data_IF_606397077658
#
_entry.id   IF_606397077658
#
_cell.length_a   1.000
_cell.length_b   1.000
_cell.length_c   1.000
_cell.angle_alpha   90.00
_cell.angle_beta   90.00
_cell.angle_gamma   90.00
#
_symmetry.space_group_name_H-M   'P 1'
#
loop_
_entity.id
_entity.type
_entity.pdbx_description
1 polymer ?
#
# COMPACT_ATOMS: atom_id res chain seq x y z
N UNK A 1 12.04 -11.68 4.51
CA UNK A 1 10.87 -12.49 4.40
C UNK A 1 10.32 -12.26 3.08
N UNK A 2 10.65 -12.82 2.27
CA UNK A 2 10.08 -12.44 0.99
C UNK A 2 8.49 -12.78 0.87
N UNK A 3 7.64 -13.66 1.29
CA UNK A 3 6.59 -14.38 1.51
C UNK A 3 5.81 -14.33 2.31
N UNK A 4 6.34 -13.55 3.75
CA UNK A 4 5.27 -13.34 4.45
C UNK A 4 4.31 -12.38 3.94
N UNK A 5 3.02 -12.31 4.18
CA UNK A 5 1.94 -11.92 4.27
C UNK A 5 1.03 -11.23 5.35
N UNK A 6 1.16 -12.22 6.17
CA UNK A 6 0.29 -11.16 7.20
C UNK A 6 1.53 -11.46 8.77
N UNK A 7 1.48 -10.20 9.05
CA UNK A 7 2.38 -10.66 10.84
C UNK A 7 1.21 -9.72 11.68
N UNK A 8 1.48 -10.41 12.72
CA UNK A 8 0.80 -9.87 13.95
C UNK A 8 1.59 -9.75 14.86
N UNK A 9 2.08 -9.23 15.77
CA UNK A 9 2.70 -8.74 16.75
C UNK A 9 1.60 -8.35 18.09
N UNK A 10 1.97 -9.35 18.89
CA UNK A 10 1.21 -9.40 20.35
C UNK A 10 1.79 -7.95 20.93
N UNK A 11 0.89 -7.60 21.98
CA UNK A 11 0.96 -6.31 22.73
C UNK A 11 2.13 -6.22 24.16
N UNK A 12 2.96 -5.52 23.32
CA UNK A 12 4.43 -5.61 23.89
C UNK A 12 4.90 -4.33 24.22
N UNK A 13 6.12 -4.04 24.66
CA UNK A 13 6.56 -2.23 25.05
C UNK A 13 8.03 -2.31 24.35
N UNK A 14 7.66 -3.17 23.46
CA UNK A 14 9.23 -3.30 22.35
C UNK A 14 8.92 -2.48 21.10
N UNK A 15 9.50 -1.51 20.80
CA UNK A 15 9.57 -0.57 19.60
C UNK A 15 10.02 -1.55 18.27
N UNK A 16 8.73 -1.31 17.54
CA UNK A 16 8.82 -2.22 16.64
C UNK A 16 9.73 -0.96 15.28
N UNK A 17 11.05 -1.36 14.52
CA UNK A 17 11.24 -0.58 13.33
C UNK A 17 10.57 -0.87 11.94
N UNK A 18 9.28 0.01 12.18
CA UNK A 18 8.38 -0.55 11.23
C UNK A 18 9.30 -0.33 9.39
N UNK A 19 9.83 0.59 9.23
CA UNK A 19 10.07 0.55 7.65
C UNK A 19 11.51 -0.53 7.54
N UNK A 20 12.10 -0.91 8.47
CA UNK A 20 13.19 -2.09 8.62
C UNK A 20 12.15 -3.34 8.22
N UNK A 21 10.87 -3.70 8.78
CA UNK A 21 10.16 -4.57 8.76
C UNK A 21 9.64 -4.74 7.19
N UNK A 22 9.40 -3.60 6.72
CA UNK A 22 7.98 -3.27 5.77
C UNK A 22 9.27 -3.66 4.18
N UNK A 23 10.52 -2.91 4.47
CA UNK A 23 11.80 -3.10 3.56
C UNK A 23 12.18 -4.78 3.65
N UNK A 24 11.93 -5.26 4.66
CA UNK A 24 12.41 -7.13 4.48
C UNK A 24 11.17 -8.11 4.27
N UNK A 25 10.10 -7.27 4.11
CA UNK A 25 8.78 -8.13 4.29
C UNK A 25 7.78 -7.37 2.63
N UNK A 26 8.42 -7.13 1.42
CA UNK A 26 7.70 -6.30 0.52
C UNK A 26 6.42 -6.90 -0.06
N UNK A 27 6.30 -8.54 0.52
CA UNK A 27 4.91 -9.16 0.16
C UNK A 27 3.82 -8.82 1.29
N UNK A 28 4.06 -8.01 2.17
CA UNK A 28 3.36 -7.71 3.35
C UNK A 28 1.95 -7.33 3.14
N UNK A 29 0.59 -7.92 2.96
CA UNK A 29 -0.51 -7.69 2.87
C UNK A 29 -1.62 -7.07 4.27
N UNK A 30 -1.11 -7.79 5.27
CA UNK A 30 -1.29 -7.50 6.79
C UNK A 30 -0.41 -6.95 8.06
N UNK A 31 -0.49 -6.32 8.35
CA UNK A 31 0.41 -5.75 9.51
C UNK A 31 -0.43 -5.30 10.63
N UNK A 32 -0.72 -5.82 11.80
CA UNK A 32 -0.90 -5.60 12.98
C UNK A 32 0.26 -5.02 14.40
N UNK A 33 0.41 -4.31 14.44
CA UNK A 33 1.44 -3.63 15.25
C UNK A 33 0.92 -2.75 16.57
N UNK A 34 1.61 -3.54 17.95
CA UNK A 34 1.31 -2.21 19.18
C UNK A 34 2.14 -0.98 18.82
N UNK A 35 2.62 -1.06 18.76
CA UNK A 35 4.29 -0.15 18.75
C UNK A 35 4.84 -0.44 18.01
N UNK A 36 5.40 0.98 17.14
CA UNK A 36 6.47 1.13 15.32
C UNK A 36 6.55 2.65 15.49
N UNK A 37 7.90 2.54 15.05
CA UNK A 37 8.02 4.01 14.74
C UNK A 37 8.21 4.27 13.19
N UNK A 38 8.00 5.47 12.47
CA UNK A 38 8.44 6.03 11.00
C UNK A 38 8.62 7.38 11.17
N UNK A 39 9.92 7.31 11.23
CA UNK A 39 10.23 9.00 10.68
C UNK A 39 9.77 9.71 9.46
N UNK A 40 9.40 11.11 9.67
CA UNK A 40 8.96 11.77 8.71
C UNK A 40 9.58 11.42 7.29
N UNK A 41 10.66 11.13 6.70
CA UNK A 41 11.07 10.62 5.71
C UNK A 41 10.50 9.48 5.48
N UNK A 42 10.25 8.37 6.24
CA UNK A 42 9.93 6.80 6.15
C UNK A 42 8.25 7.52 6.00
N UNK A 43 7.51 8.25 6.71
CA UNK A 43 6.00 8.12 6.27
C UNK A 43 5.98 8.71 5.06
N UNK A 44 6.51 9.41 4.60
CA UNK A 44 6.39 10.21 2.95
C UNK A 44 6.66 8.95 2.21
N UNK A 45 7.51 7.91 2.22
CA UNK A 45 8.00 6.82 1.42
C UNK A 45 6.89 5.51 1.55
N UNK A 46 6.33 5.76 2.55
CA UNK A 46 5.17 4.61 2.67
C UNK A 46 4.11 5.43 2.39
N UNK A 47 3.93 6.62 2.61
CA UNK A 47 2.18 7.12 1.71
C UNK A 47 2.73 6.96 0.35
N UNK A 48 3.73 7.01 -0.59
CA UNK A 48 4.09 6.89 -1.96
C UNK A 48 3.83 5.29 -2.07
N UNK A 49 3.54 4.31 -1.43
CA UNK A 49 3.68 3.44 -1.14
C UNK A 49 5.21 2.92 -2.29
N UNK A 50 6.83 2.95 -1.28
CA UNK A 50 7.37 2.92 -1.85
C UNK A 50 8.07 1.78 -0.73
N UNK A 51 8.05 2.04 0.37
CA UNK A 51 7.49 1.05 1.32
C UNK A 51 6.57 0.25 1.41
N UNK A 52 6.26 -1.01 1.83
CA UNK A 52 5.15 -1.77 2.01
C UNK A 52 4.01 -1.83 1.29
N UNK A 53 4.65 -1.85 -0.22
CA UNK A 53 3.90 -1.94 -1.60
C UNK A 53 2.60 -2.80 -1.88
N UNK A 54 2.30 -3.65 -1.15
CA UNK A 54 1.46 -4.76 -0.77
C UNK A 54 0.32 -4.49 0.21
N UNK A 55 0.92 -3.74 1.03
CA UNK A 55 0.07 -3.89 1.96
C UNK A 55 -1.25 -3.06 1.95
N UNK A 56 -2.25 -4.26 2.81
CA UNK A 56 -3.69 -3.56 2.27
C UNK A 56 -4.70 -3.06 4.04
N UNK A 57 -3.70 -3.92 5.08
CA UNK A 57 -4.20 -3.39 6.10
C UNK A 57 -3.17 -3.17 7.03
N UNK A 58 -3.08 -1.87 7.78
CA UNK A 58 -2.70 -1.93 8.81
C UNK A 58 -3.30 -1.60 10.24
N UNK A 59 -3.06 -2.34 11.12
CA UNK A 59 -3.66 -1.92 12.53
C UNK A 59 -2.44 -1.29 13.66
N UNK A 60 -2.92 -0.58 14.39
CA UNK A 60 -1.83 0.07 15.11
C UNK A 60 -2.48 0.23 16.38
N UNK A 61 -2.03 0.60 17.72
CA UNK A 61 -2.32 1.24 18.81
C UNK A 61 -1.30 2.53 19.28
N UNK A 62 -1.01 2.86 18.29
CA UNK A 62 -0.26 4.03 18.63
C UNK A 62 -0.75 5.36 19.33
N UNK A 63 0.00 6.12 19.71
CA UNK A 63 -0.41 7.37 20.19
C UNK A 63 -0.47 8.35 18.76
N UNK A 64 0.35 8.48 18.03
CA UNK A 64 0.59 8.38 16.75
C UNK A 64 -0.01 7.63 15.68
N UNK A 65 -0.48 7.03 15.72
CA UNK A 65 -1.07 5.80 15.00
C UNK A 65 -1.89 6.34 13.64
N UNK A 66 -2.69 7.43 14.65
CA UNK A 66 -3.60 8.38 13.50
C UNK A 66 -2.97 8.62 12.47
N UNK A 67 -1.86 9.30 12.15
CA UNK A 67 -1.39 10.02 11.37
C UNK A 67 -1.08 9.28 9.98
N UNK A 68 -0.44 7.69 10.86
CA UNK A 68 0.26 6.53 9.65
C UNK A 68 -0.80 5.86 9.16
N UNK A 69 -1.99 5.86 10.10
CA UNK A 69 -3.38 5.31 9.74
C UNK A 69 -4.49 6.37 8.28
N UNK A 70 -4.28 7.83 8.66
CA UNK A 70 -4.72 8.75 7.91
C UNK A 70 -3.95 8.48 6.34
N UNK A 71 -2.92 8.41 6.36
CA UNK A 71 -1.55 8.61 5.27
C UNK A 71 -1.75 6.54 4.45
N UNK A 72 -1.99 5.50 5.51
CA UNK A 72 -2.19 4.17 4.79
C UNK A 72 -3.57 4.60 3.74
N UNK A 73 -4.88 4.81 4.58
CA UNK A 73 -6.39 5.45 4.33
C UNK A 73 -6.20 5.99 2.82
N UNK A 74 -5.18 7.26 2.96
CA UNK A 74 -5.15 7.99 1.62
C UNK A 74 -4.74 7.44 0.51
N UNK A 75 -3.80 6.80 0.85
CA UNK A 75 -2.62 5.73 0.14
C UNK A 75 -4.03 4.80 -0.85
N UNK A 76 -4.49 3.78 -0.01
CA UNK A 76 -5.70 3.27 -0.29
C UNK A 76 -6.88 3.94 -0.90
N UNK A 77 -7.17 4.75 -0.85
CA UNK A 77 -8.17 6.04 -1.52
C UNK A 77 -7.81 5.97 -2.79
N UNK A 78 -6.98 6.19 -3.37
CA UNK A 78 -5.77 6.72 -4.19
C UNK A 78 -5.87 5.66 -5.35
N UNK A 79 -5.22 4.58 -4.91
CA UNK A 79 -4.79 3.05 -5.51
C UNK A 79 -6.32 2.80 -6.16
N UNK A 80 -7.32 2.71 -5.34
CA UNK A 80 -8.94 2.71 -5.76
C UNK A 80 -9.71 3.33 -6.83
N UNK A 81 -8.96 5.01 -6.47
CA UNK A 81 -9.43 5.17 -7.53
C UNK A 81 -8.84 5.35 -9.24
N UNK A 82 -7.43 5.15 -8.90
CA UNK A 82 -6.34 4.51 -10.41
C UNK A 82 -7.17 3.56 -10.79
N UNK A 83 -8.00 2.74 -10.09
CA UNK A 83 -8.49 1.30 -10.93
C UNK A 83 -9.41 1.50 -11.51
N UNK A 84 -10.14 2.66 -11.51
CA UNK A 84 -11.74 3.34 -11.92
C UNK A 84 -11.54 3.74 -13.16
N UNK A 85 -10.88 4.23 -13.67
CA UNK A 85 -10.21 5.25 -14.84
C UNK A 85 -9.40 3.68 -16.27
N UNK A 86 -9.22 2.95 -15.19
CA UNK A 86 -8.73 1.30 -16.86
C UNK A 86 -10.31 0.94 -17.89
N UNK A 87 -11.73 1.61 -17.46
CA UNK A 87 -12.88 1.62 -17.95
C UNK A 87 -13.05 2.39 -19.49
N UNK A 88 -11.85 3.47 -19.44
CA UNK A 88 -11.65 4.08 -21.05
C UNK A 88 -11.44 3.68 -22.31
N UNK A 89 -12.78 2.26 -22.54
CA UNK A 89 -13.45 1.94 -24.08
C UNK A 89 -11.63 1.99 -24.96
N UNK A 90 -11.26 0.52 -24.97
CA UNK A 90 -10.59 0.21 -26.24
C UNK A 90 -12.22 0.47 -27.41
N UNK A 91 -11.99 1.83 -28.25
CA UNK A 91 -12.71 1.88 -29.39
C UNK A 91 -11.83 1.52 -29.68
N UNK A 92 -11.61 0.71 -30.78
CA UNK A 92 -10.35 0.69 -32.17
C UNK A 92 -11.88 1.31 -33.10
N UNK A 93 -10.44 2.45 -33.92
CA UNK A 93 -11.15 2.79 -35.11
C UNK A 93 -11.67 2.33 -36.19
N UNK A 94 -13.03 1.54 -36.55
CA UNK A 94 -13.05 0.66 -37.98
C UNK A 94 -12.19 0.96 -38.82
N UNK A 95 -11.32 0.26 -39.53
CA UNK A 95 -10.57 0.02 -40.78
C UNK A 95 -11.29 -0.20 -41.61
N UNK A 96 -11.90 0.71 -42.48
CA UNK A 96 -12.34 1.30 -43.63
C UNK A 96 -12.00 0.31 -44.74
N UNK A 97 -12.02 -0.74 -44.98
CA UNK A 97 -11.73 -1.46 -46.34
C UNK A 97 -12.66 -0.86 -47.57
N UNK A 98 -12.01 -0.09 -48.63
CA UNK A 98 -12.47 -0.19 -49.58
C UNK A 98 -12.58 -1.25 -50.34
N UNK A 99 -13.90 -2.26 -50.67
CA UNK A 99 -13.55 -3.68 -51.70
C UNK A 99 -13.55 -2.72 -53.27
N UNK A 100 -12.36 -3.22 -53.82
CA UNK A 100 -12.42 -2.66 -55.31
C UNK A 100 -13.67 -3.47 -56.16
N UNK A 101 -14.30 -2.74 -56.62
CA UNK A 101 -14.97 -3.69 -57.90
C UNK A 101 -14.56 -2.69 -59.10
#
# INVERSE_FOLDING_TARGET
MPYLRELVLPRSYTFIDLKSLLVKAPSLEVLRVPTGDLDEADMEAFSMGRVGPKLTQLSSDLPYGDEILTMFESRNQNASMQSSDDNVQKFTPLSYVPSRQ
#
